data_IF_836192641611
#
_entry.id   IF_836192641611
#
_cell.length_a   1.000
_cell.length_b   1.000
_cell.length_c   1.000
_cell.angle_alpha   90.00
_cell.angle_beta   90.00
_cell.angle_gamma   90.00
#
_symmetry.space_group_name_H-M   'P 1'
#
loop_
_entity.id
_entity.type
_entity.pdbx_description
1 polymer ?
#
# COMPACT_ATOMS: atom_id res chain seq x y z
N UNK A 1 -11.67 0.81 20.67
CA UNK A 1 -12.44 0.09 19.74
C UNK A 1 -11.37 -1.09 18.81
N UNK A 2 -11.93 -2.17 19.60
CA UNK A 2 -11.10 -3.25 19.28
C UNK A 2 -11.90 -4.74 18.71
N UNK A 3 -13.42 -4.33 18.14
CA UNK A 3 -14.07 -5.51 17.60
C UNK A 3 -14.54 -5.74 16.04
N UNK A 4 -14.02 -5.35 15.39
CA UNK A 4 -14.02 -5.67 14.26
C UNK A 4 -13.18 -6.49 12.93
N UNK A 5 -11.75 -6.84 13.56
CA UNK A 5 -10.66 -7.92 13.60
C UNK A 5 -11.14 -9.45 13.40
N UNK A 6 -11.87 -9.40 14.48
CA UNK A 6 -12.54 -11.15 14.55
C UNK A 6 -13.26 -11.53 13.84
N UNK A 7 -14.40 -10.86 12.72
CA UNK A 7 -15.42 -11.34 12.37
C UNK A 7 -15.15 -11.40 11.27
N UNK A 8 -13.78 -11.43 10.20
CA UNK A 8 -13.07 -11.75 9.12
C UNK A 8 -12.54 -12.99 8.92
N UNK A 9 -12.22 -13.16 10.27
CA UNK A 9 -11.54 -14.77 10.14
C UNK A 9 -12.35 -15.84 10.64
N UNK A 10 -14.04 -15.17 11.14
CA UNK A 10 -14.98 -16.30 11.04
C UNK A 10 -15.62 -16.93 9.98
N UNK A 11 -15.30 -16.13 8.73
CA UNK A 11 -16.76 -16.14 7.42
C UNK A 11 -15.56 -17.03 6.24
N UNK A 12 -13.63 -17.29 6.81
CA UNK A 12 -13.11 -18.08 6.02
C UNK A 12 -13.17 -19.45 6.35
N UNK A 13 -13.08 -19.68 6.99
CA UNK A 13 -13.99 -21.26 8.14
C UNK A 13 -14.89 -22.03 8.07
N UNK A 14 -16.18 -21.58 7.67
CA UNK A 14 -17.68 -21.93 7.66
C UNK A 14 -17.72 -22.57 6.25
N UNK A 15 -16.82 -22.04 5.02
CA UNK A 15 -17.33 -22.90 3.80
C UNK A 15 -16.60 -24.42 3.18
N UNK A 16 -16.17 -25.02 4.36
CA UNK A 16 -15.52 -26.40 4.39
C UNK A 16 -16.61 -27.20 4.61
N UNK A 17 -17.95 -27.47 4.33
CA UNK A 17 -18.82 -28.67 4.56
C UNK A 17 -19.91 -28.36 4.15
N UNK A 18 -20.56 -28.52 2.50
CA UNK A 18 -21.39 -29.27 2.06
C UNK A 18 -21.50 -30.10 1.11
N UNK A 19 -22.27 -30.95 1.27
CA UNK A 19 -22.27 -32.14 0.43
C UNK A 19 -22.59 -32.08 -0.97
N UNK A 20 -21.75 -33.21 -1.80
CA UNK A 20 -22.36 -33.18 -2.76
C UNK A 20 -23.61 -33.92 -3.17
N UNK A 21 -24.72 -33.75 -3.69
CA UNK A 21 -25.64 -34.64 -4.42
C UNK A 21 -26.37 -33.57 -5.55
N UNK A 22 -25.60 -33.26 -6.50
CA UNK A 22 -26.15 -32.86 -8.07
C UNK A 22 -25.40 -33.07 -9.28
N UNK A 23 -25.00 -33.74 -10.25
CA UNK A 23 -24.20 -34.22 -11.30
C UNK A 23 -24.91 -33.09 -12.33
N UNK A 24 -25.09 -31.69 -12.11
CA UNK A 24 -24.50 -30.77 -12.93
C UNK A 24 -23.74 -30.05 -12.68
N UNK A 25 -22.23 -29.31 -13.40
CA UNK A 25 -21.65 -28.98 -13.72
C UNK A 25 -21.79 -27.60 -12.69
N UNK A 26 -21.52 -27.54 -11.59
CA UNK A 26 -21.66 -26.53 -10.44
C UNK A 26 -20.87 -25.72 -10.68
N UNK A 27 -21.00 -24.49 -11.24
CA UNK A 27 -19.91 -24.12 -11.41
C UNK A 27 -19.39 -23.23 -10.00
N UNK A 28 -18.12 -23.71 -9.81
CA UNK A 28 -17.67 -22.91 -8.49
C UNK A 28 -17.43 -21.74 -8.74
N UNK A 29 -17.99 -20.62 -7.85
CA UNK A 29 -17.31 -19.88 -7.33
C UNK A 29 -16.71 -19.37 -6.31
N UNK A 30 -15.31 -18.68 -6.95
CA UNK A 30 -14.25 -18.24 -5.61
C UNK A 30 -14.65 -17.11 -5.30
N UNK A 31 -14.44 -16.48 -4.02
CA UNK A 31 -14.20 -15.38 -3.86
C UNK A 31 -13.06 -14.98 -3.28
N UNK A 32 -12.75 -13.67 -4.76
CA UNK A 32 -11.44 -12.69 -4.60
C UNK A 32 -11.75 -11.22 -3.68
N UNK A 33 -10.65 -11.24 -2.84
CA UNK A 33 -10.79 -10.12 -1.93
C UNK A 33 -9.23 -9.28 -2.34
N UNK A 34 -9.71 -8.26 -2.88
CA UNK A 34 -8.73 -6.37 -3.35
C UNK A 34 -8.60 -6.26 -1.98
N UNK A 35 -7.50 -5.98 -0.88
CA UNK A 35 -7.32 -5.69 0.61
C UNK A 35 -6.62 -4.43 0.06
N UNK A 36 -7.45 -3.09 0.25
CA UNK A 36 -5.86 -1.76 -0.24
C UNK A 36 -5.58 -1.37 1.03
N UNK A 37 -5.33 -2.03 1.90
CA UNK A 37 -4.26 -1.56 2.84
C UNK A 37 -4.62 -0.70 4.34
N UNK A 38 -6.17 0.18 3.63
CA UNK A 38 -6.63 1.00 4.56
C UNK A 38 -7.83 -0.07 5.75
N UNK A 39 -8.51 0.88 6.59
CA UNK A 39 -9.08 0.59 7.73
C UNK A 39 -10.53 0.82 6.83
N UNK A 40 -10.44 0.70 5.75
CA UNK A 40 -11.97 0.73 5.10
C UNK A 40 -12.38 -0.34 3.95
N UNK A 41 -11.79 -1.12 4.40
CA UNK A 41 -12.17 -3.03 4.31
C UNK A 41 -11.71 -3.48 2.91
N UNK A 42 -12.42 -4.31 2.15
CA UNK A 42 -11.70 -4.66 0.64
C UNK A 42 -12.70 -4.75 -0.25
N UNK A 43 -12.57 -4.92 -1.50
CA UNK A 43 -13.33 -5.12 -2.75
C UNK A 43 -13.50 -6.58 -2.94
N UNK A 44 -14.76 -7.25 -2.47
CA UNK A 44 -14.73 -8.21 -2.93
C UNK A 44 -15.61 -8.49 -4.65
N UNK A 45 -15.04 -9.77 -5.31
CA UNK A 45 -15.96 -9.96 -6.34
C UNK A 45 -15.97 -11.87 -6.01
N UNK A 46 -16.88 -12.08 -6.79
CA UNK A 46 -17.25 -13.81 -7.35
C UNK A 46 -16.13 -13.75 -8.97
N UNK A 47 -15.44 -14.77 -8.50
CA UNK A 47 -14.99 -15.66 -10.05
C UNK A 47 -15.52 -16.71 -10.28
N UNK A 48 -15.47 -17.27 -11.29
CA UNK A 48 -15.62 -18.90 -11.57
C UNK A 48 -13.78 -19.42 -11.60
N UNK A 49 -14.11 -20.51 -11.03
CA UNK A 49 -12.70 -21.55 -10.99
C UNK A 49 -12.46 -21.56 -12.72
N UNK A 50 -11.50 -21.21 -12.53
CA UNK A 50 -10.51 -21.12 -13.61
C UNK A 50 -10.45 -19.81 -14.31
N UNK A 51 -10.96 -18.95 -13.76
CA UNK A 51 -10.94 -17.32 -14.53
C UNK A 51 -9.85 -16.62 -13.66
N UNK A 52 -9.25 -15.63 -14.54
CA UNK A 52 -8.56 -14.49 -14.16
C UNK A 52 -9.25 -13.05 -13.25
N UNK A 53 -9.20 -13.06 -11.81
CA UNK A 53 -9.50 -11.84 -11.30
C UNK A 53 -9.25 -10.56 -12.36
N UNK A 54 -9.91 -9.63 -12.09
CA UNK A 54 -9.70 -8.54 -12.66
C UNK A 54 -9.42 -7.40 -11.40
N UNK A 55 -8.50 -6.87 -11.64
CA UNK A 55 -8.40 -5.85 -10.58
C UNK A 55 -8.84 -4.40 -10.59
N UNK A 56 -9.05 -4.41 -9.12
CA UNK A 56 -10.09 -2.70 -9.25
C UNK A 56 -9.37 -1.76 -9.97
N UNK A 57 -9.45 -0.99 -10.75
CA UNK A 57 -9.76 0.19 -11.56
C UNK A 57 -9.54 1.52 -10.38
N UNK A 58 -10.04 1.31 -9.70
CA UNK A 58 -10.28 2.53 -8.53
C UNK A 58 -8.99 1.81 -7.12
N UNK A 59 -8.04 3.02 -6.63
CA UNK A 59 -7.49 2.08 -5.64
C UNK A 59 -7.46 3.60 -4.49
N UNK A 60 -8.10 3.41 -3.64
CA UNK A 60 -8.51 4.04 -2.60
C UNK A 60 -6.97 4.93 -2.21
N UNK A 61 -6.75 6.34 -2.59
CA UNK A 61 -5.43 7.21 -1.95
C UNK A 61 -5.44 6.58 -0.38
N UNK A 62 -4.28 6.55 0.19
CA UNK A 62 -3.73 6.00 1.43
C UNK A 62 -2.71 7.50 2.01
N UNK A 63 -3.29 8.32 3.69
CA UNK A 63 -2.36 9.31 3.19
C UNK A 63 -2.66 9.25 5.16
N UNK A 64 -1.72 9.50 5.90
CA UNK A 64 -1.50 9.85 7.48
C UNK A 64 -1.03 11.12 7.74
N UNK A 65 -0.85 11.57 8.92
CA UNK A 65 -0.20 12.82 9.19
C UNK A 65 1.30 13.06 8.61
N UNK A 66 1.94 11.84 8.69
CA UNK A 66 3.31 11.74 7.98
C UNK A 66 3.75 11.01 7.03
N UNK A 67 2.43 10.85 6.03
CA UNK A 67 3.04 9.74 4.84
C UNK A 67 2.08 10.28 4.19
N UNK A 68 2.57 10.44 2.90
CA UNK A 68 1.66 10.02 1.83
C UNK A 68 2.23 8.27 1.54
N UNK A 69 0.67 7.81 0.84
CA UNK A 69 0.98 6.24 0.43
C UNK A 69 1.09 6.16 -1.17
N UNK A 70 1.60 5.98 -1.82
CA UNK A 70 1.34 6.11 -3.54
C UNK A 70 1.36 4.53 -4.05
N UNK A 71 0.51 4.02 -3.79
CA UNK A 71 0.00 2.63 -4.84
C UNK A 71 0.96 2.53 -5.61
N UNK A 72 1.79 1.14 -5.87
CA UNK A 72 2.26 0.48 -6.18
C UNK A 72 2.23 -0.67 -7.44
N UNK A 73 1.37 -1.24 -6.63
CA UNK A 73 0.36 -2.71 -7.04
C UNK A 73 -0.05 -3.82 -6.73
N UNK A 74 -0.64 -4.44 -6.78
CA UNK A 74 -0.96 -6.21 -6.06
C UNK A 74 0.14 -6.84 -5.96
N UNK A 75 -0.29 -7.40 -4.97
CA UNK A 75 0.69 -8.61 -3.99
C UNK A 75 -0.28 -10.13 -3.85
N UNK A 76 0.37 -10.92 -4.34
CA UNK A 76 -0.29 -12.09 -3.87
C UNK A 76 0.82 -13.36 -2.99
N UNK A 77 0.12 -12.69 -1.77
CA UNK A 77 1.40 -13.31 -0.16
C UNK A 77 1.57 -14.65 -0.38
N UNK A 78 1.05 -15.83 -1.29
CA UNK A 78 1.17 -17.35 -1.85
C UNK A 78 2.43 -16.95 -2.43
N UNK A 79 2.86 -16.48 -3.05
CA UNK A 79 3.87 -16.18 -3.78
C UNK A 79 5.13 -16.29 -3.21
N UNK A 80 5.35 -15.28 -2.12
CA UNK A 80 6.35 -15.58 -1.34
C UNK A 80 5.98 -16.06 0.37
N UNK A 81 5.14 -16.67 0.50
CA UNK A 81 4.83 -16.74 1.88
C UNK A 81 4.34 -18.52 1.71
N UNK A 82 5.04 -20.01 1.72
CA UNK A 82 4.43 -20.79 1.40
C UNK A 82 3.09 -21.27 1.66
N UNK A 83 2.31 -20.17 1.46
CA UNK A 83 0.63 -20.17 1.49
C UNK A 83 -0.01 -20.96 2.51
N UNK A 84 0.64 -21.29 3.96
CA UNK A 84 -0.27 -21.50 5.07
C UNK A 84 -1.26 -20.39 5.53
N UNK A 85 -1.38 -20.84 6.45
CA UNK A 85 -2.57 -20.69 7.17
C UNK A 85 -2.31 -19.60 8.64
N UNK A 86 -1.10 -20.13 9.21
CA UNK A 86 0.05 -19.32 9.72
C UNK A 86 0.48 -18.23 9.19
N UNK A 87 1.24 -18.43 8.26
CA UNK A 87 1.87 -17.75 7.26
C UNK A 87 0.84 -16.00 7.14
N UNK A 88 0.08 -16.61 6.60
CA UNK A 88 -1.12 -15.35 6.34
C UNK A 88 -1.37 -14.29 7.54
N UNK A 89 -1.04 -15.26 8.72
CA UNK A 89 -2.08 -14.50 9.89
C UNK A 89 -0.71 -13.73 10.47
N UNK A 90 0.45 -14.17 10.22
CA UNK A 90 1.44 -13.09 10.62
C UNK A 90 1.62 -11.67 9.20
N UNK A 91 1.20 -12.44 8.40
CA UNK A 91 1.74 -11.23 6.75
C UNK A 91 0.79 -10.38 7.08
N UNK A 92 -0.64 -10.90 7.31
CA UNK A 92 -1.69 -10.04 7.87
C UNK A 92 -1.16 -9.02 8.79
N UNK A 93 -0.96 -9.33 9.80
CA UNK A 93 -0.26 -7.97 10.60
C UNK A 93 0.19 -7.63 10.66
N UNK A 94 1.30 -7.64 9.80
CA UNK A 94 2.64 -7.21 9.52
C UNK A 94 1.96 -5.76 8.23
N UNK A 95 1.55 -6.50 7.29
CA UNK A 95 0.70 -5.38 6.62
C UNK A 95 -0.15 -4.59 7.05
N UNK A 96 -1.21 -4.66 8.06
CA UNK A 96 -1.89 -3.53 8.34
C UNK A 96 -1.09 -2.61 9.46
N UNK A 97 0.33 -3.36 9.99
CA UNK A 97 1.04 -2.28 10.79
C UNK A 97 1.35 -1.52 9.78
N UNK A 98 2.15 -1.44 8.62
CA UNK A 98 2.33 -0.35 7.38
C UNK A 98 2.59 -1.58 6.36
N UNK A 99 1.73 -0.92 5.43
CA UNK A 99 1.46 -1.61 3.99
C UNK A 99 2.49 -0.99 3.10
N UNK A 100 3.78 -0.82 3.33
CA UNK A 100 4.42 0.00 2.42
C UNK A 100 5.23 -1.59 2.15
N UNK A 101 5.79 -1.13 0.54
CA UNK A 101 6.91 -2.13 0.26
C UNK A 101 8.17 -1.49 0.23
N UNK A 102 9.38 -2.82 0.88
CA UNK A 102 10.86 -2.06 1.76
C UNK A 102 11.36 -1.40 0.21
N UNK A 103 11.83 -0.36 0.66
CA UNK A 103 12.27 0.98 0.25
C UNK A 103 13.84 -0.06 -0.30
N UNK A 104 13.99 0.16 -1.83
CA UNK A 104 15.30 -0.58 -2.54
C UNK A 104 14.70 -1.42 -3.14
N UNK A 105 14.03 -2.45 -2.42
CA UNK A 105 13.65 -3.78 -3.50
C UNK A 105 12.69 -3.48 -4.46
N UNK A 106 12.69 -4.54 -5.51
CA UNK A 106 11.93 -4.73 -6.63
C UNK A 106 10.63 -4.98 -6.55
N UNK A 107 9.80 -4.21 -6.14
CA UNK A 107 8.39 -4.87 -6.43
C UNK A 107 7.96 -5.95 -7.86
N UNK A 108 7.69 -7.16 -7.10
CA UNK A 108 7.24 -8.12 -8.51
C UNK A 108 6.00 -8.35 -9.04
N UNK A 109 6.56 -8.54 -10.61
CA UNK A 109 5.62 -8.30 -11.54
C UNK A 109 4.37 -8.71 -10.66
N UNK A 110 3.15 -8.06 -10.66
CA UNK A 110 1.72 -9.26 -10.45
C UNK A 110 0.97 -9.64 -11.63
N UNK A 111 1.00 -10.92 -11.71
CA UNK A 111 1.11 -11.75 -12.60
C UNK A 111 -0.27 -12.84 -11.45
N UNK A 112 -1.38 -12.58 -11.95
CA UNK A 112 -2.54 -12.90 -11.09
C UNK A 112 -3.01 -14.06 -11.51
N UNK A 113 -2.86 -15.47 -10.82
CA UNK A 113 -3.25 -16.40 -11.44
C UNK A 113 -4.64 -17.04 -11.94
N UNK A 114 -5.13 -18.07 -12.22
CA UNK A 114 -6.63 -18.45 -12.65
C UNK A 114 -7.09 -18.98 -11.51
N UNK A 115 -8.03 -18.75 -10.74
CA UNK A 115 -8.75 -18.75 -9.56
C UNK A 115 -9.19 -20.04 -9.46
N UNK A 116 -8.59 -20.70 -8.32
CA UNK A 116 -9.09 -22.11 -7.72
C UNK A 116 -9.78 -22.42 -6.40
N UNK A 117 -9.19 -21.26 -5.82
CA UNK A 117 -9.81 -21.17 -4.19
C UNK A 117 -10.06 -19.58 -4.10
N UNK A 118 -10.67 -19.88 -2.85
CA UNK A 118 -10.80 -17.68 -2.03
C UNK A 118 -9.64 -17.17 -2.35
N UNK A 119 -9.44 -16.32 -3.07
CA UNK A 119 -7.81 -15.71 -2.65
C UNK A 119 -7.60 -14.00 -2.00
N UNK A 120 -6.96 -13.69 -1.51
CA UNK A 120 -6.82 -12.25 -0.82
C UNK A 120 -5.67 -11.71 -1.86
N UNK A 121 -5.51 -10.72 -2.09
CA UNK A 121 -4.86 -9.70 -2.95
C UNK A 121 -4.59 -8.45 -1.99
N UNK A 122 -3.45 -7.93 -1.90
CA UNK A 122 -2.78 -7.34 -0.75
C UNK A 122 -2.15 -5.84 -1.52
N UNK A 123 -3.06 -4.44 -1.63
CA UNK A 123 -2.24 -3.78 -2.29
C UNK A 123 -0.52 -2.78 -1.53
N UNK A 124 0.61 -2.56 -2.00
CA UNK A 124 1.51 -2.33 -1.80
C UNK A 124 1.47 -0.66 -1.90
N UNK A 125 2.25 -0.19 -0.99
CA UNK A 125 2.22 1.38 -1.36
C UNK A 125 3.85 2.13 -1.39
N UNK A 126 4.33 2.49 -2.07
CA UNK A 126 5.73 3.50 -1.93
C UNK A 126 5.33 4.59 -0.83
N UNK A 127 5.61 4.42 0.33
CA UNK A 127 5.90 5.34 1.68
C UNK A 127 6.64 6.67 1.44
N UNK A 128 6.08 8.12 1.24
CA UNK A 128 6.95 9.29 0.86
C UNK A 128 6.81 9.71 2.31
N UNK A 129 7.88 10.41 3.43
CA UNK A 129 7.58 11.48 4.14
C UNK A 129 6.77 12.87 3.73
N UNK A 130 6.14 13.30 4.41
CA UNK A 130 5.12 14.22 3.81
C UNK A 130 6.45 15.38 4.16
N UNK A 131 7.29 15.61 5.10
CA UNK A 131 7.97 16.34 5.38
C UNK A 131 9.55 16.98 4.49
N UNK A 132 9.56 15.73 3.28
CA UNK A 132 10.64 15.93 2.18
C UNK A 132 9.83 16.24 0.61
N UNK A 133 8.45 16.51 0.90
CA UNK A 133 6.95 16.73 -0.35
C UNK A 133 6.64 18.32 -0.20
N UNK A 134 7.96 19.40 -0.41
CA UNK A 134 7.67 20.63 -0.34
C UNK A 134 6.38 20.99 -2.01
N UNK A 135 5.91 20.22 -3.06
CA UNK A 135 5.59 21.21 -4.05
C UNK A 135 4.47 20.57 -3.81
N UNK A 136 3.03 21.82 -3.97
CA UNK A 136 1.89 21.77 -4.24
C UNK A 136 1.39 20.80 -4.78
N UNK A 137 0.79 19.49 -4.86
CA UNK A 137 -0.24 18.79 -5.55
C UNK A 137 1.13 17.55 -5.83
N UNK A 138 1.93 17.55 -5.29
CA UNK A 138 2.77 16.14 -5.25
C UNK A 138 2.64 15.46 -4.37
N UNK A 139 2.54 14.13 -4.48
CA UNK A 139 2.62 13.03 -3.60
C UNK A 139 3.97 12.27 -3.60
N UNK A 140 4.86 12.75 -4.23
CA UNK A 140 6.57 12.02 -3.72
C UNK A 140 6.88 13.44 -3.95
N UNK A 141 8.53 13.13 -2.79
CA UNK A 141 9.86 13.94 -3.14
C UNK A 141 10.60 13.70 -4.10
N UNK A 142 10.63 14.89 -4.91
CA UNK A 142 11.29 15.34 -6.28
C UNK A 142 12.73 16.08 -6.52
N UNK A 143 13.60 15.73 -6.97
CA UNK A 143 14.48 17.25 -7.36
C UNK A 143 14.39 18.43 -7.31
N UNK A 144 12.57 18.75 -7.24
CA UNK A 144 12.03 20.29 -7.42
C UNK A 144 11.86 20.41 -6.07
N UNK A 145 11.42 19.65 -5.08
CA UNK A 145 11.39 19.89 -3.66
C UNK A 145 12.47 20.33 -3.29
N UNK A 146 13.75 19.83 -3.50
CA UNK A 146 15.26 20.32 -3.45
C UNK A 146 15.90 21.90 -4.02
N UNK A 147 14.77 21.84 -4.90
CA UNK A 147 14.91 23.50 -5.73
C UNK A 147 14.19 24.86 -5.09
N UNK A 148 13.28 24.22 -4.95
CA UNK A 148 12.37 24.95 -3.91
C UNK A 148 12.69 25.16 -3.05
N UNK A 149 13.58 24.43 -1.89
CA UNK A 149 14.07 24.85 -0.62
C UNK A 149 15.06 25.67 -1.21
N UNK A 150 16.02 25.71 -2.27
CA UNK A 150 17.19 26.67 -2.40
C UNK A 150 16.53 28.02 -2.71
N UNK A 151 15.39 27.99 -3.84
CA UNK A 151 14.73 29.31 -3.56
C UNK A 151 14.70 30.17 -2.50
N UNK A 152 13.66 29.13 -1.79
CA UNK A 152 13.97 29.74 -0.11
C UNK A 152 14.63 29.99 0.63
N UNK A 153 16.10 29.16 0.78
CA UNK A 153 17.01 30.34 1.12
C UNK A 153 17.88 30.79 0.57
N UNK A 154 17.59 31.26 -0.85
CA UNK A 154 18.29 32.45 -1.64
C UNK A 154 17.06 34.00 -1.31
N UNK A 155 16.22 33.73 -0.92
CA UNK A 155 15.16 34.50 -0.55
C UNK A 155 14.10 35.00 -1.72
N UNK A 156 14.10 34.04 -2.62
CA UNK A 156 12.91 34.18 -3.26
C UNK A 156 11.75 33.61 -2.60
N UNK A 157 10.76 34.49 -3.45
CA UNK A 157 9.49 34.00 -3.23
C UNK A 157 8.95 32.67 -3.59
N UNK A 158 9.09 31.75 -3.04
CA UNK A 158 8.74 30.34 -3.67
C UNK A 158 7.33 29.65 -2.20
N UNK A 159 5.88 29.23 -2.73
CA UNK A 159 5.10 28.86 -2.39
C UNK A 159 5.39 27.31 -1.84
N UNK A 160 5.62 27.31 -0.43
CA UNK A 160 5.42 25.94 0.08
C UNK A 160 4.16 25.41 -0.43
N UNK A 161 3.61 23.89 -0.61
CA UNK A 161 3.07 23.13 0.19
C UNK A 161 2.13 23.52 1.78
N UNK A 162 0.43 23.39 1.49
CA UNK A 162 0.22 23.49 3.01
C UNK A 162 0.71 22.55 3.91
N UNK A 163 1.21 23.24 4.98
CA UNK A 163 1.76 22.32 6.14
C UNK A 163 3.12 22.34 5.73
N UNK A 164 3.46 22.58 5.11
CA UNK A 164 5.63 22.25 4.53
C UNK A 164 6.01 23.38 5.53
N UNK A 165 6.81 23.20 6.27
CA UNK A 165 7.69 24.81 6.69
C UNK A 165 9.41 24.85 6.43
N UNK A 166 9.61 23.61 5.22
CA UNK A 166 10.92 23.73 4.74
C UNK A 166 12.15 22.85 5.66
N UNK A 167 11.61 23.01 6.99
CA UNK A 167 12.44 22.84 8.09
C UNK A 167 12.59 20.69 8.08
N UNK A 168 13.47 20.36 7.08
CA UNK A 168 12.93 18.79 7.18
C UNK A 168 14.31 18.03 8.22
N UNK A 169 14.97 18.51 8.32
CA UNK A 169 15.71 17.73 9.73
C UNK A 169 15.09 18.30 11.02
N UNK A 170 14.02 19.17 11.39
CA UNK A 170 13.75 19.53 12.71
C UNK A 170 14.31 19.91 13.36
N UNK A 171 15.63 21.10 13.00
CA UNK A 171 16.14 21.46 14.34
C UNK A 171 15.39 23.14 14.56
N UNK A 172 14.44 23.05 13.99
CA UNK A 172 14.15 25.18 13.63
C UNK A 172 14.23 25.67 13.07
N UNK A 173 15.26 25.30 11.93
CA UNK A 173 15.61 25.97 10.80
C UNK A 173 15.67 25.70 9.72
N UNK A 174 15.46 26.56 8.74
CA UNK A 174 15.37 26.02 7.14
C UNK A 174 16.85 26.86 6.87
N UNK A 175 17.73 25.73 6.45
CA UNK A 175 18.50 25.98 5.82
C UNK A 175 19.72 24.70 5.19
N UNK A 176 20.79 25.01 4.69
CA UNK A 176 21.34 23.88 3.27
C UNK A 176 21.66 22.38 4.49
N UNK A 177 21.21 22.13 5.47
CA UNK A 177 21.24 20.71 5.96
C UNK A 177 19.68 19.76 5.54
N UNK A 178 18.81 21.17 5.42
CA UNK A 178 17.78 20.23 4.67
C UNK A 178 17.20 19.93 3.38
N UNK A 179 18.72 21.04 2.52
CA UNK A 179 18.56 20.28 1.01
C UNK A 179 19.07 19.28 1.57
N UNK A 180 20.42 18.77 1.85
CA UNK A 180 21.16 17.71 2.37
C UNK A 180 20.01 16.83 2.58
N UNK A 181 18.73 16.87 3.66
CA UNK A 181 18.22 15.89 3.95
C UNK A 181 17.47 15.06 2.96
N UNK A 182 16.52 16.35 2.08
CA UNK A 182 16.14 15.59 0.68
C UNK A 182 16.68 15.11 -0.06
N UNK A 183 18.21 15.19 -0.32
CA UNK A 183 19.00 15.13 -1.40
C UNK A 183 19.20 13.42 -0.99
N UNK A 184 19.86 13.01 0.26
CA UNK A 184 19.73 12.02 0.84
C UNK A 184 18.66 10.97 0.96
N UNK A 185 17.29 11.45 1.10
CA UNK A 185 16.33 10.80 0.91
C UNK A 185 16.26 10.41 -0.70
N UNK A 186 16.33 10.89 -1.26
CA UNK A 186 15.97 10.98 -2.93
C UNK A 186 17.31 9.28 -3.32
N UNK A 187 18.57 9.50 -2.57
CA UNK A 187 19.37 8.87 -3.30
C UNK A 187 19.53 7.69 -2.43
N UNK A 188 19.36 7.64 -0.74
CA UNK A 188 19.73 6.33 0.15
C UNK A 188 18.03 6.07 0.32
N UNK A 189 16.98 6.70 0.15
CA UNK A 189 15.98 6.20 1.36
C UNK A 189 15.99 7.04 2.45
N UNK A 190 17.13 7.06 3.27
CA UNK A 190 17.03 8.04 4.42
C UNK A 190 15.83 8.82 4.92
N UNK A 191 15.28 8.24 6.01
CA UNK A 191 14.57 9.50 6.53
C UNK A 191 15.74 10.20 7.76
#
# INVERSE_FOLDING_TARGET
>A
MKKSVCFVFALILLAGSVCPLFSGAIDVEHYVMWIPGTANGYIGVYCKKGEVAKSPSEIPEYTNEKYFYNFIGWYDWRAQTGGTTEDLRSFVKEYYADPSWPRGEPFPEFDPQPVIEDTPYFAYFDKVPKKFVLTEGSTKATIRDVTVLLNLLTGMDQPLREGADGDVNGDGWVSIKDVTGILLYLTYGVE
#
